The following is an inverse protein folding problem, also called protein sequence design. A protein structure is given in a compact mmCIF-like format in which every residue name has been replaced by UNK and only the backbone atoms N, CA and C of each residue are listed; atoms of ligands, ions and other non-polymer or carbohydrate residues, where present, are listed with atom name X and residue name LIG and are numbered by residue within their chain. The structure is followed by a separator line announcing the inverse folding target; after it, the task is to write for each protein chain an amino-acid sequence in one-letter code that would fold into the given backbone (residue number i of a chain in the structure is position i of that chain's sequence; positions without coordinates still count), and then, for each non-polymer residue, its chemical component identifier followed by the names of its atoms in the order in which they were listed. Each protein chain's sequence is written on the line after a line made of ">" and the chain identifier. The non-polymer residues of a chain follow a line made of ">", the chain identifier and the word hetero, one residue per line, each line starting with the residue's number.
data_IF_153268887107
#
_entry.id   IF_153268887107
#
_cell.length_a   1.000
_cell.length_b   1.000
_cell.length_c   1.000
_cell.angle_alpha   90.00
_cell.angle_beta   90.00
_cell.angle_gamma   90.00
#
_symmetry.space_group_name_H-M   'P 1'
#
loop_
_entity.id
_entity.type
_entity.pdbx_description
1 polymer ?
#
# COMPACT_ATOMS: atom_id res chain seq x y z
N UNK A 1 14.47 -12.01 -3.08
CA UNK A 1 13.63 -13.03 -2.22
C UNK A 1 12.10 -13.21 -2.12
N UNK A 2 11.94 -14.15 -2.29
CA UNK A 2 10.27 -14.02 -3.07
C UNK A 2 9.00 -13.73 -2.22
N UNK A 3 9.53 -13.83 -0.71
CA UNK A 3 7.68 -14.01 -0.19
C UNK A 3 7.79 -12.57 1.14
N UNK A 4 8.73 -11.33 1.10
CA UNK A 4 8.48 -10.85 1.90
C UNK A 4 7.29 -9.45 1.37
N UNK A 5 7.04 -9.32 0.21
CA UNK A 5 6.01 -8.61 -0.16
C UNK A 5 4.59 -8.97 0.48
N UNK A 6 4.11 -10.23 0.84
CA UNK A 6 3.05 -10.74 0.65
C UNK A 6 2.35 -9.75 2.09
N UNK A 7 3.14 -9.65 3.56
CA UNK A 7 2.75 -9.11 4.69
C UNK A 7 2.70 -7.57 4.27
N UNK A 8 3.72 -7.39 3.22
CA UNK A 8 3.78 -5.73 2.98
C UNK A 8 2.24 -5.17 2.79
N UNK A 9 2.57 -6.32 1.58
CA UNK A 9 0.73 -5.62 0.96
C UNK A 9 -0.14 -5.95 1.74
N UNK A 10 -0.37 -6.74 2.59
CA UNK A 10 -1.33 -6.25 3.99
C UNK A 10 -1.47 -5.81 4.53
N UNK A 11 -0.06 -5.24 5.10
CA UNK A 11 -0.22 -3.98 6.22
C UNK A 11 -0.90 -2.52 5.34
N UNK A 12 -0.36 -2.82 3.91
CA UNK A 12 -0.97 -1.43 2.90
C UNK A 12 -1.78 -1.39 3.32
N UNK A 13 -2.92 -3.00 2.22
CA UNK A 13 -4.06 -2.44 2.51
C UNK A 13 -5.00 -2.54 3.99
N UNK A 14 -4.69 -3.34 4.89
CA UNK A 14 -5.22 -2.63 6.45
C UNK A 14 -5.27 -0.96 6.58
N UNK A 15 -3.80 -0.57 6.28
CA UNK A 15 -3.75 0.32 6.29
C UNK A 15 -4.87 1.66 5.57
N UNK A 16 -5.11 1.34 4.34
CA UNK A 16 -6.08 1.68 3.44
C UNK A 16 -7.27 1.59 3.73
N UNK A 17 -7.78 0.29 4.27
CA UNK A 17 -8.98 0.52 5.06
C UNK A 17 -9.55 1.37 6.29
N UNK A 18 -8.54 1.29 7.25
CA UNK A 18 -8.44 1.57 8.62
C UNK A 18 -8.20 3.03 8.72
N UNK A 19 -7.69 3.75 7.74
CA UNK A 19 -7.63 5.31 7.33
C UNK A 19 -8.25 6.12 6.85
N UNK A 20 -8.87 5.36 5.66
CA UNK A 20 -9.20 5.94 4.41
C UNK A 20 -10.61 5.50 4.09
N UNK A 21 -10.67 4.70 4.73
CA UNK A 21 -12.31 3.57 4.61
C UNK A 21 -11.91 2.91 2.77
N UNK A 22 -11.21 2.79 2.41
CA UNK A 22 -11.07 2.05 1.11
C UNK A 22 -10.52 1.00 0.78
N UNK A 23 -11.42 0.63 -0.06
CA UNK A 23 -11.84 -1.05 -0.51
C UNK A 23 -10.49 -1.35 -1.23
N UNK A 24 -9.31 -2.18 -1.02
CA UNK A 24 -8.34 -2.34 -2.26
C UNK A 24 -9.24 -3.95 -3.28
N UNK A 25 -9.12 -3.55 -4.10
CA UNK A 25 -9.72 -4.05 -5.61
C UNK A 25 -8.16 -4.84 -6.22
N UNK A 26 -7.44 -4.05 -6.33
CA UNK A 26 -6.17 -4.79 -6.60
C UNK A 26 -4.99 -3.81 -6.11
N UNK A 27 -3.59 -4.67 -6.11
CA UNK A 27 -2.66 -4.13 -5.89
C UNK A 27 -1.46 -4.70 -6.54
N UNK A 28 -0.91 -4.04 -6.97
CA UNK A 28 0.73 -4.70 -7.44
C UNK A 28 1.52 -3.78 -7.07
N UNK A 29 2.51 -4.27 -6.66
CA UNK A 29 4.34 -3.48 -5.84
C UNK A 29 4.66 -3.43 -7.29
N UNK A 30 4.89 -2.23 -7.51
CA UNK A 30 6.27 -1.48 -8.34
C UNK A 30 7.34 -1.37 -7.81
N UNK A 31 8.08 -0.82 -6.72
CA UNK A 31 9.15 -1.22 -5.85
C UNK A 31 8.95 -1.72 -4.73
N UNK A 32 9.95 -2.26 -4.06
CA UNK A 32 9.98 -2.44 -2.46
C UNK A 32 11.70 -2.09 -2.20
N UNK A 33 11.26 -1.43 -1.30
CA UNK A 33 12.71 -0.84 -0.77
C UNK A 33 12.52 -0.70 0.98
N UNK A 34 11.62 -2.10 1.17
CA UNK A 34 11.31 -2.34 2.62
C UNK A 34 12.64 -3.24 3.17
N UNK A 35 13.71 -2.54 4.41
CA UNK A 35 14.27 -3.52 4.88
C UNK A 35 14.35 -3.40 6.17
N UNK A 36 14.44 -5.21 7.22
CA UNK A 36 13.65 -5.37 8.20
C UNK A 36 12.76 -4.68 9.03
N UNK A 37 11.82 -3.86 8.02
CA UNK A 37 10.56 -3.22 8.85
C UNK A 37 10.75 -1.71 8.02
N UNK A 38 11.83 -1.19 7.90
CA UNK A 38 11.91 -0.11 7.53
C UNK A 38 11.91 0.59 5.90
N UNK A 39 11.33 1.52 5.73
CA UNK A 39 11.78 1.77 3.56
C UNK A 39 10.12 2.41 3.22
N UNK A 40 10.31 2.06 1.78
CA UNK A 40 8.91 2.21 1.20
C UNK A 40 8.66 1.69 0.46
N UNK A 41 7.23 1.22 0.35
CA UNK A 41 6.95 0.05 -0.95
C UNK A 41 5.80 1.03 -1.52
N UNK A 42 6.29 0.96 -2.88
CA UNK A 42 5.72 1.70 -4.10
C UNK A 42 4.62 0.64 -4.69
N UNK A 43 3.21 1.09 -4.62
CA UNK A 43 2.11 0.52 -5.23
C UNK A 43 1.60 0.44 -6.68
N UNK A 44 1.19 0.47 -7.38
CA UNK A 44 -0.53 0.67 -8.50
C UNK A 44 -1.17 -0.19 -7.61
N UNK A 45 -2.53 0.29 -7.49
CA UNK A 45 -3.50 -0.10 -6.68
C UNK A 45 -4.81 0.15 -7.22
N UNK A 46 -5.73 -0.58 -7.44
CA UNK A 46 -7.23 -0.14 -7.79
C UNK A 46 -7.98 0.00 -6.50
N UNK A 47 -8.67 1.32 -5.85
CA UNK A 47 -9.32 1.21 -4.55
C UNK A 47 -10.73 1.70 -5.06
N UNK A 48 -11.75 1.22 -4.66
CA UNK A 48 -13.27 1.41 -3.99
C UNK A 48 -13.53 2.30 -3.00
N UNK A 49 -13.95 3.39 -2.90
CA UNK A 49 -14.57 4.37 -2.20
C UNK A 49 -15.71 4.87 -2.01
N UNK A 50 -16.70 5.05 -1.05
CA UNK A 50 -18.44 4.93 -1.59
C UNK A 50 -18.84 5.06 -2.81
N UNK A 51 -18.64 3.43 -3.28
CA UNK A 51 -19.25 2.99 -4.90
C UNK A 51 -18.16 3.53 -5.90
N UNK A 52 -17.33 4.76 -5.90
CA UNK A 52 -16.69 5.15 -6.73
C UNK A 52 -15.57 4.25 -6.49
N UNK A 53 -14.79 4.07 -7.95
CA UNK A 53 -13.39 2.77 -8.27
C UNK A 53 -12.63 3.45 -8.87
N UNK A 54 -11.61 4.16 -8.45
CA UNK A 54 -10.34 4.50 -8.73
C UNK A 54 -8.83 4.07 -8.65
N UNK A 55 -7.91 4.16 -9.96
CA UNK A 55 -6.28 3.78 -10.09
C UNK A 55 -5.42 5.02 -9.24
N UNK A 56 -4.56 4.55 -8.36
CA UNK A 56 -3.95 5.06 -8.09
C UNK A 56 -2.51 4.55 -7.66
N UNK A 57 -1.18 5.65 -8.01
CA UNK A 57 0.16 5.22 -7.34
C UNK A 57 0.39 5.61 -5.73
N UNK A 58 0.56 4.29 -5.40
CA UNK A 58 1.02 4.95 -3.36
C UNK A 58 1.88 4.63 -2.92
N UNK A 59 2.69 5.52 -2.33
CA UNK A 59 4.06 4.83 -1.77
C UNK A 59 3.69 4.66 -0.31
N UNK A 60 4.00 3.67 0.71
CA UNK A 60 3.59 3.60 1.93
C UNK A 60 5.24 3.44 2.30
N UNK A 61 5.62 4.22 3.51
CA UNK A 61 6.70 4.16 4.92
C UNK A 61 6.30 3.61 5.81
N UNK A 62 7.01 2.56 5.35
CA UNK A 62 7.38 1.43 6.75
C UNK A 62 8.26 2.35 7.82
N UNK A 63 7.84 1.86 9.25
CA UNK A 63 8.77 1.82 10.13
C UNK A 63 8.73 0.76 11.01
N UNK A 64 9.86 0.51 11.78
CA UNK A 64 9.54 -0.76 12.54
C UNK A 64 8.49 -1.97 12.24
N UNK A 65 8.19 -2.51 10.56
CA UNK A 65 6.83 -3.17 10.44
C UNK A 65 5.45 -2.23 10.13
N UNK A 66 5.47 -0.99 10.42
CA UNK A 66 4.11 -1.00 10.20
C UNK A 66 4.32 0.43 9.44
N UNK A 67 2.93 0.86 9.06
CA UNK A 67 2.98 2.07 7.89
C UNK A 67 2.76 3.07 9.03
N UNK A 68 3.84 4.64 8.66
CA UNK A 68 3.55 4.99 9.53
C UNK A 68 3.04 6.33 8.60
N UNK A 69 3.11 6.76 6.90
CA UNK A 69 2.78 7.21 6.47
C UNK A 69 2.51 6.83 4.88
N UNK A 70 2.00 7.71 3.86
CA UNK A 70 1.32 7.36 2.55
C UNK A 70 1.08 8.37 1.71
N UNK A 71 2.06 8.64 0.67
CA UNK A 71 1.35 9.49 -0.61
C UNK A 71 0.72 8.90 -1.25
N UNK A 72 -0.08 9.35 -2.24
CA UNK A 72 -0.55 8.85 -3.36
C UNK A 72 -0.82 10.05 -4.67
N UNK A 73 -0.79 9.48 -5.36
CA UNK A 73 -0.99 10.03 -7.14
C UNK A 73 -2.18 9.39 -7.56
N UNK A 74 -2.87 10.22 -8.06
CA UNK A 74 -4.25 9.59 -8.99
C UNK A 74 -3.56 9.35 -10.39
N UNK A 75 -4.04 8.17 -11.56
CA UNK A 75 -2.96 7.37 -12.27
C UNK A 75 -4.02 8.39 -13.30
#
# INVERSE_FOLDING_TARGET
>A
MPDVEGPLVEAAKRYLKERYGEDTVSMTVTANGVEKGDGILAVDCTVRYGGTISDWSKKFTFARGAVTSMSARMR
#
